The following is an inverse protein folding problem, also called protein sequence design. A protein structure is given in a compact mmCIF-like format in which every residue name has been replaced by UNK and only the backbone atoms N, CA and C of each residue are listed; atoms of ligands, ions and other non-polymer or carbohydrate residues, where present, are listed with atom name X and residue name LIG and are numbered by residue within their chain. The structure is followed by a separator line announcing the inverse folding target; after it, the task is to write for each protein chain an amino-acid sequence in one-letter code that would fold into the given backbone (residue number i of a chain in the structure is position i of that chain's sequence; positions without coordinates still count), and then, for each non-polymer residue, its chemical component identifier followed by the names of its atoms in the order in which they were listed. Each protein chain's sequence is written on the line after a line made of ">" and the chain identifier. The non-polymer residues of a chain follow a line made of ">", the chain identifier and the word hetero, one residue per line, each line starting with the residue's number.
data_IF_675555768089
#
_entry.id   IF_675555768089
#
_cell.length_a   1.000
_cell.length_b   1.000
_cell.length_c   1.000
_cell.angle_alpha   90.00
_cell.angle_beta   90.00
_cell.angle_gamma   90.00
#
_symmetry.space_group_name_H-M   'P 1'
#
loop_
_entity.id
_entity.type
_entity.pdbx_description
1 polymer ?
#
# COMPACT_ATOMS: atom_id res chain seq x y z
N UNK A 1 -6.51 20.59 -8.07
CA UNK A 1 -6.99 20.71 -9.76
C UNK A 1 -7.39 21.64 -9.67
N UNK A 2 -8.75 22.18 -10.16
CA UNK A 2 -9.30 23.41 -10.50
C UNK A 2 -8.05 24.68 -10.33
N UNK A 3 -8.08 24.55 -9.21
CA UNK A 3 -6.81 25.57 -8.94
C UNK A 3 -5.53 25.79 -9.30
N UNK A 4 -5.19 24.39 -9.53
CA UNK A 4 -3.99 24.06 -10.28
C UNK A 4 -3.85 24.14 -11.75
N UNK A 5 -5.51 24.06 -12.38
CA UNK A 5 -5.28 24.21 -13.69
C UNK A 5 -5.76 26.36 -13.68
N UNK A 6 -5.91 26.89 -12.84
CA UNK A 6 -5.68 28.34 -12.51
C UNK A 6 -7.30 28.53 -12.84
N UNK A 7 -8.10 28.00 -12.94
CA UNK A 7 -9.29 28.08 -12.85
C UNK A 7 -9.69 28.73 -11.19
N UNK A 8 -10.81 29.90 -11.20
CA UNK A 8 -11.67 30.45 -10.23
C UNK A 8 -12.45 29.55 -9.31
N UNK A 9 -12.15 29.36 -8.20
CA UNK A 9 -13.48 28.79 -7.15
C UNK A 9 -14.29 29.27 -7.34
N UNK A 10 -15.85 29.20 -6.94
CA UNK A 10 -16.84 29.95 -6.79
C UNK A 10 -16.94 30.16 -5.51
N UNK A 11 -17.34 31.55 -4.99
CA UNK A 11 -17.35 31.99 -3.57
C UNK A 11 -17.54 31.17 -2.77
N UNK A 12 -18.60 30.41 -2.35
CA UNK A 12 -18.47 29.52 -1.54
C UNK A 12 -18.16 29.31 -0.73
N UNK A 13 -16.85 28.36 -1.46
CA UNK A 13 -16.00 27.58 -1.47
C UNK A 13 -15.04 28.05 -0.44
N UNK A 14 -14.51 29.01 -0.21
CA UNK A 14 -14.09 29.77 0.91
C UNK A 14 -14.25 29.52 2.21
N UNK A 15 -15.37 29.57 2.57
CA UNK A 15 -15.55 29.06 3.97
C UNK A 15 -15.71 27.18 4.62
N UNK A 16 -14.90 26.71 3.54
CA UNK A 16 -14.58 24.99 3.80
C UNK A 16 -13.28 24.35 3.08
N UNK A 17 -12.83 25.16 1.83
CA UNK A 17 -11.67 24.77 1.10
C UNK A 17 -11.05 25.80 1.70
N UNK A 18 -9.42 25.29 1.53
CA UNK A 18 -8.81 23.93 1.33
C UNK A 18 -9.62 22.83 2.69
N UNK A 19 -9.38 23.93 4.35
CA UNK A 19 -9.06 23.29 5.33
C UNK A 19 -10.18 22.33 5.82
N UNK A 20 -11.34 22.70 5.72
CA UNK A 20 -12.46 21.79 6.90
C UNK A 20 -12.62 20.44 5.63
N UNK A 21 -12.42 20.66 4.12
CA UNK A 21 -12.45 19.59 3.33
C UNK A 21 -11.38 18.87 3.56
N UNK A 22 -10.16 19.07 3.84
CA UNK A 22 -8.99 18.29 3.55
C UNK A 22 -9.08 17.51 4.82
N UNK A 23 -9.25 17.66 5.54
CA UNK A 23 -9.53 17.12 7.13
C UNK A 23 -10.44 15.78 6.50
N UNK A 24 -11.57 16.12 6.03
CA UNK A 24 -12.91 15.06 5.26
C UNK A 24 -11.94 14.17 4.76
N UNK A 25 -11.23 14.79 3.59
CA UNK A 25 -10.82 13.99 2.45
C UNK A 25 -9.42 13.01 3.11
N UNK A 26 -8.74 13.56 4.08
CA UNK A 26 -8.14 12.65 4.99
C UNK A 26 -8.06 11.40 5.34
N UNK A 27 -9.55 11.61 5.85
CA UNK A 27 -10.55 10.57 6.69
C UNK A 27 -10.72 9.73 5.75
N UNK A 28 -11.29 10.03 4.79
CA UNK A 28 -11.82 9.29 4.09
C UNK A 28 -10.81 7.97 3.32
N UNK A 29 -9.84 8.55 3.00
CA UNK A 29 -8.80 7.37 3.45
C UNK A 29 -8.93 6.39 4.33
N UNK A 30 -8.36 6.91 5.27
CA UNK A 30 -8.38 6.16 6.70
C UNK A 30 -9.34 4.92 7.02
N UNK A 31 -10.85 5.84 6.68
CA UNK A 31 -12.14 4.79 7.10
C UNK A 31 -11.79 3.53 5.82
N UNK A 32 -11.51 3.84 4.39
CA UNK A 32 -11.58 3.26 3.10
C UNK A 32 -10.51 2.13 3.35
N UNK A 33 -9.96 1.77 4.77
CA UNK A 33 -9.21 0.97 5.16
C UNK A 33 -8.60 0.35 6.73
N UNK A 34 -9.51 0.79 7.32
CA UNK A 34 -10.06 1.59 9.10
C UNK A 34 -9.40 0.25 9.81
N UNK A 35 -10.41 -1.27 9.59
CA UNK A 35 -9.77 -2.12 10.43
C UNK A 35 -9.03 -3.30 9.74
N UNK A 36 -8.05 -4.15 10.45
CA UNK A 36 -7.39 -4.91 10.15
C UNK A 36 -7.52 -5.88 8.97
N UNK A 37 -8.88 -5.96 9.04
CA UNK A 37 -10.07 -6.76 8.49
C UNK A 37 -10.06 -6.11 6.98
N UNK A 38 -10.62 -5.31 7.08
CA UNK A 38 -10.11 -4.23 5.35
C UNK A 38 -8.95 -4.25 4.75
N UNK A 39 -7.62 -3.87 6.00
CA UNK A 39 -6.54 -3.84 5.36
C UNK A 39 -6.16 -4.86 4.46
N UNK A 40 -6.83 -6.25 5.51
CA UNK A 40 -6.74 -7.33 4.58
C UNK A 40 -6.98 -7.68 3.32
N UNK A 41 -8.35 -7.19 3.28
CA UNK A 41 -8.99 -7.73 1.96
C UNK A 41 -8.61 -6.79 0.67
N UNK A 42 -8.24 -5.35 1.09
CA UNK A 42 -7.56 -3.74 0.32
C UNK A 42 -6.04 -4.59 0.14
N UNK A 43 -5.41 -4.58 0.82
CA UNK A 43 -3.88 -4.49 0.94
C UNK A 43 -3.36 -5.57 0.45
N UNK A 44 -3.73 -7.11 1.35
CA UNK A 44 -3.34 -7.88 1.23
C UNK A 44 -2.82 -8.98 0.35
N UNK A 45 -3.78 -8.82 -0.94
CA UNK A 45 -3.33 -9.70 -2.11
C UNK A 45 -2.48 -8.88 -2.73
N UNK A 46 -1.98 -7.49 -2.53
CA UNK A 46 -0.86 -7.14 -3.05
C UNK A 46 0.73 -7.39 -2.16
N UNK A 47 0.58 -7.04 -0.78
CA UNK A 47 1.40 -7.81 0.18
C UNK A 47 2.22 -8.68 0.05
N UNK A 48 1.12 -9.77 0.40
CA UNK A 48 0.93 -11.64 -0.29
C UNK A 48 1.97 -11.72 -1.68
N UNK A 49 1.62 -11.13 -2.43
CA UNK A 49 1.75 -10.87 -3.50
C UNK A 49 4.13 -10.64 -4.05
N UNK A 50 3.75 -9.03 -3.02
CA UNK A 50 5.15 -8.48 -3.19
C UNK A 50 6.22 -9.19 -2.07
N UNK A 51 5.82 -9.70 -1.43
CA UNK A 51 6.63 -10.50 -0.04
C UNK A 51 6.64 -11.81 -0.94
N UNK A 52 6.07 -12.47 -1.53
CA UNK A 52 6.27 -13.87 -2.14
C UNK A 52 7.97 -13.64 -3.42
N UNK A 53 7.30 -12.18 -3.95
CA UNK A 53 8.58 -12.16 -5.02
C UNK A 53 10.16 -11.76 -4.05
N UNK A 54 10.00 -11.41 -3.02
CA UNK A 54 10.81 -10.89 -2.29
C UNK A 54 11.52 -12.65 -2.05
N UNK A 55 10.43 -13.41 -1.62
CA UNK A 55 10.89 -14.90 -0.61
C UNK A 55 11.42 -15.61 -1.78
N UNK A 56 11.19 -15.58 -3.59
CA UNK A 56 11.24 -15.87 -3.81
C UNK A 56 12.98 -15.20 -4.70
N UNK A 57 13.03 -13.97 -4.97
CA UNK A 57 14.35 -13.33 -5.10
C UNK A 57 15.29 -14.14 -4.27
N UNK A 58 15.18 -13.86 -2.46
CA UNK A 58 16.22 -14.38 -1.52
C UNK A 58 16.49 -15.80 -1.94
N UNK A 59 15.81 -16.79 -2.29
CA UNK A 59 15.87 -17.92 -2.37
C UNK A 59 16.60 -18.28 -3.91
N UNK A 60 16.74 -17.38 -4.80
CA UNK A 60 16.84 -17.75 -6.27
C UNK A 60 16.13 -18.61 -7.31
N UNK A 61 14.44 -18.61 -6.51
CA UNK A 61 13.58 -18.58 -7.34
C UNK A 61 12.63 -17.96 -8.41
N UNK A 62 12.89 -16.52 -8.37
CA UNK A 62 12.08 -16.13 -8.75
C UNK A 62 12.48 -16.01 -10.47
N UNK A 63 11.18 -15.92 -11.33
CA UNK A 63 11.68 -15.79 -12.86
C UNK A 63 10.76 -14.79 -13.05
N UNK A 64 11.61 -14.06 -14.42
CA UNK A 64 12.84 -14.38 -14.46
C UNK A 64 13.65 -13.76 -13.21
N UNK A 65 15.09 -14.99 -13.11
CA UNK A 65 15.87 -14.68 -12.61
C UNK A 65 16.64 -13.50 -12.59
N UNK A 66 16.76 -12.47 -13.49
CA UNK A 66 17.19 -11.31 -13.77
C UNK A 66 16.50 -10.36 -13.32
N UNK A 67 15.44 -10.51 -12.78
CA UNK A 67 14.34 -9.34 -12.33
C UNK A 67 14.91 -8.63 -11.41
N UNK A 68 15.00 -7.01 -11.61
CA UNK A 68 15.43 -6.99 -10.38
C UNK A 68 14.62 -5.57 -9.84
N UNK A 69 13.42 -5.03 -10.14
CA UNK A 69 12.58 -3.87 -10.24
C UNK A 69 11.16 -4.49 -10.33
N UNK A 70 10.19 -4.16 -9.63
CA UNK A 70 8.91 -3.95 -10.34
C UNK A 70 8.24 -2.76 -10.09
N UNK A 71 7.52 -2.14 -10.78
CA UNK A 71 6.66 -1.15 -11.33
C UNK A 71 5.52 -1.82 -11.16
N UNK A 72 4.55 -0.96 -10.21
CA UNK A 72 3.10 -1.26 -10.17
C UNK A 72 2.56 0.45 -9.80
N UNK A 73 1.41 0.10 -10.97
CA UNK A 73 0.96 1.70 -11.19
C UNK A 73 -0.75 1.49 -10.62
N UNK A 74 -1.21 2.45 -9.51
CA UNK A 74 -2.33 2.16 -8.68
C UNK A 74 -2.89 3.82 -8.71
N UNK A 75 -3.61 3.67 -7.59
CA UNK A 75 -3.95 5.03 -7.44
C UNK A 75 -3.68 5.49 -5.74
N UNK A 76 -4.06 6.84 -5.52
CA UNK A 76 -3.77 7.43 -4.22
C UNK A 76 -3.93 6.04 -2.84
N UNK A 77 -5.44 5.18 -3.31
CA UNK A 77 -5.62 4.70 -2.35
C UNK A 77 -5.23 3.30 -2.56
N UNK A 78 -4.63 3.08 -3.32
CA UNK A 78 -3.44 1.65 -3.60
C UNK A 78 -2.36 1.82 -2.50
N UNK A 79 -1.70 3.49 -2.39
CA UNK A 79 -0.43 3.96 -1.82
C UNK A 79 -0.71 3.60 -0.34
N UNK A 80 -2.03 4.78 -0.18
CA UNK A 80 -2.65 4.43 1.69
C UNK A 80 -3.01 3.04 2.05
N UNK A 81 -3.75 2.35 1.48
CA UNK A 81 -4.20 1.18 1.91
C UNK A 81 -2.83 -0.11 2.13
N UNK A 82 -2.07 0.26 1.42
CA UNK A 82 -0.83 -0.94 1.81
C UNK A 82 -0.13 -0.20 3.17
N UNK A 83 0.36 0.91 2.99
CA UNK A 83 0.94 1.72 4.54
C UNK A 83 0.16 1.93 5.53
N UNK A 84 -1.06 1.76 5.38
CA UNK A 84 -2.26 1.10 6.51
C UNK A 84 -2.22 0.05 7.07
N UNK A 85 -1.93 -0.98 5.80
CA UNK A 85 -2.03 -2.57 6.38
C UNK A 85 -0.63 -2.33 7.07
N UNK A 86 0.44 -1.87 6.85
CA UNK A 86 2.00 -2.16 7.48
C UNK A 86 1.97 -0.94 8.74
N UNK A 87 0.48 -0.43 8.88
CA UNK A 87 0.95 0.41 9.84
C UNK A 87 2.11 1.72 9.74
N UNK A 88 2.29 2.04 8.76
CA UNK A 88 3.46 3.21 8.65
C UNK A 88 2.60 4.51 7.81
N UNK A 89 1.46 4.28 7.60
CA UNK A 89 0.67 5.86 7.00
C UNK A 89 0.29 6.55 8.00
N UNK A 90 0.70 7.56 8.24
CA UNK A 90 0.69 9.43 8.59
C UNK A 90 -0.36 10.00 7.92
N UNK A 91 -1.55 9.87 8.56
CA UNK A 91 -2.58 11.21 8.11
C UNK A 91 -2.27 12.39 7.24
N UNK A 92 -2.23 12.45 5.87
CA UNK A 92 -1.57 13.37 4.97
C UNK A 92 -2.95 12.90 3.70
N UNK A 93 -2.75 14.09 2.97
CA UNK A 93 -3.61 13.88 1.43
C UNK A 93 -1.64 12.97 0.57
N UNK A 94 -2.26 11.88 0.25
CA UNK A 94 -1.40 11.70 -0.67
C UNK A 94 -1.59 12.33 -2.10
N UNK A 95 -0.42 13.07 -2.52
CA UNK A 95 -0.17 13.91 -3.82
C UNK A 95 0.07 13.20 -5.18
N UNK A 96 -0.41 13.44 -6.12
CA UNK A 96 -0.12 13.30 -7.51
C UNK A 96 1.94 12.49 -7.43
N UNK A 97 1.79 11.84 -7.89
CA UNK A 97 2.90 10.98 -8.13
C UNK A 97 3.87 10.66 -7.00
N UNK A 98 2.83 10.34 -5.81
CA UNK A 98 3.25 9.53 -4.03
C UNK A 98 3.67 7.97 -5.06
N UNK A 99 4.63 7.71 -4.47
CA UNK A 99 5.56 6.39 -4.32
C UNK A 99 5.84 5.88 -3.30
N UNK A 100 5.67 4.97 -2.68
CA UNK A 100 6.45 3.89 -1.93
C UNK A 100 7.18 2.82 -2.53
N UNK A 101 8.53 2.99 -1.93
CA UNK A 101 9.47 2.04 -2.13
C UNK A 101 10.04 1.05 -1.28
N UNK A 102 10.03 -0.11 -1.87
CA UNK A 102 10.32 -1.65 -1.14
C UNK A 102 11.78 -2.38 -1.55
N UNK A 103 12.41 -1.98 -0.56
CA UNK A 103 13.87 -2.10 -1.76
C UNK A 103 14.44 -3.58 -0.07
N UNK A 104 14.49 -4.61 -1.26
CA UNK A 104 15.54 -5.69 -0.54
C UNK A 104 16.87 -5.77 -1.05
N UNK A 105 17.50 -6.09 0.44
CA UNK A 105 18.91 -6.13 0.42
C UNK A 105 19.30 -7.42 0.89
N UNK A 106 20.10 -7.41 0.40
CA UNK A 106 21.27 -8.60 0.93
C UNK A 106 22.81 -8.22 1.89
N UNK A 107 22.61 -8.36 3.20
CA UNK A 107 23.65 -8.34 3.91
C UNK A 107 24.80 -9.31 3.64
N UNK A 108 25.84 -8.27 3.34
CA UNK A 108 27.07 -9.11 2.66
C UNK A 108 27.97 -10.22 3.36
N UNK A 109 28.02 -9.57 4.92
CA UNK A 109 28.75 -10.41 6.15
C UNK A 109 27.68 -11.71 6.36
N UNK A 110 26.71 -11.50 6.69
CA UNK A 110 25.14 -12.59 7.31
C UNK A 110 25.08 -13.27 6.32
N UNK A 111 24.98 -12.56 4.61
CA UNK A 111 24.25 -13.57 3.64
C UNK A 111 22.55 -13.24 3.61
N UNK A 112 22.25 -12.44 5.11
CA UNK A 112 20.67 -12.25 5.71
C UNK A 112 20.21 -11.15 4.63
N UNK A 113 18.84 -11.21 4.54
CA UNK A 113 17.88 -10.55 3.74
C UNK A 113 17.55 -9.23 4.64
N UNK A 114 16.92 -8.59 4.23
CA UNK A 114 16.16 -7.00 4.69
C UNK A 114 15.45 -6.39 4.30
N UNK A 115 14.30 -5.48 4.72
CA UNK A 115 13.56 -4.66 3.34
C UNK A 115 14.00 -3.61 4.17
N UNK A 116 13.50 -1.99 3.51
CA UNK A 116 14.17 -0.89 3.69
C UNK A 116 12.58 -0.21 3.01
N UNK A 117 11.46 0.50 3.77
CA UNK A 117 10.85 1.22 3.26
C UNK A 117 10.69 2.50 3.26
N UNK A 118 10.91 3.46 1.58
CA UNK A 118 10.55 4.48 1.92
C UNK A 118 9.46 5.41 1.37
N UNK A 119 8.99 6.20 1.78
CA UNK A 119 7.74 7.07 0.79
C UNK A 119 7.82 8.00 0.83
N UNK A 120 7.81 9.11 -0.80
CA UNK A 120 7.97 10.18 -1.46
C UNK A 120 7.03 10.80 -1.73
N UNK A 121 5.74 11.67 -0.82
CA UNK A 121 4.56 12.19 -1.47
C UNK A 121 5.15 13.44 -2.16
N UNK A 122 5.66 14.26 -2.15
CA UNK A 122 6.54 15.28 -2.91
C UNK A 122 7.43 14.73 -4.33
N UNK A 123 7.28 14.78 -5.47
CA UNK A 123 8.23 14.94 -6.08
C UNK A 123 9.51 15.96 -5.67
N UNK A 124 9.62 16.93 -5.40
CA UNK A 124 10.37 18.12 -5.60
C UNK A 124 11.50 17.70 -4.11
N UNK A 125 10.93 16.58 -3.30
CA UNK A 125 11.39 16.14 -2.11
C UNK A 125 12.23 14.56 -2.17
N UNK A 126 13.22 14.62 -1.21
CA UNK A 126 13.69 13.18 -1.34
C UNK A 126 12.36 11.99 -0.12
N UNK A 127 12.83 10.54 -1.02
CA UNK A 127 12.38 9.99 0.00
C UNK A 127 12.21 9.73 1.65
N UNK A 128 11.21 9.29 2.31
CA UNK A 128 11.56 9.81 3.35
C UNK A 128 11.88 8.08 4.18
N UNK A 129 12.29 7.71 4.92
CA UNK A 129 12.66 6.45 5.62
C UNK A 129 11.45 6.07 6.37
N UNK A 130 10.80 5.08 6.51
CA UNK A 130 9.62 4.44 7.14
C UNK A 130 10.15 3.18 7.89
N UNK A 131 9.71 3.08 9.03
CA UNK A 131 9.95 1.95 9.50
C UNK A 131 8.58 1.38 10.19
N UNK A 132 8.62 0.04 9.87
CA UNK A 132 7.16 -0.60 10.12
C UNK A 132 7.00 -0.80 11.89
N UNK A 133 6.06 -0.75 12.80
CA UNK A 133 6.31 -0.82 14.52
C UNK A 133 6.94 -2.51 14.80
N UNK A 134 8.14 -2.45 15.54
CA UNK A 134 7.95 -3.93 15.82
C UNK A 134 8.95 -4.28 14.84
N UNK A 135 9.88 -3.71 14.17
CA UNK A 135 10.96 -3.40 13.39
C UNK A 135 12.06 -2.13 13.98
N UNK A 136 13.11 -2.47 13.17
CA UNK A 136 13.97 -1.60 12.56
C UNK A 136 13.93 -0.92 11.22
N UNK A 137 14.55 0.22 11.33
CA UNK A 137 14.46 0.39 9.74
C UNK A 137 15.25 -0.33 8.24
N UNK A 138 16.58 -1.09 8.91
CA UNK A 138 16.63 -2.18 8.02
C UNK A 138 15.76 -3.46 8.63
N UNK A 139 14.83 -3.90 8.32
CA UNK A 139 13.74 -4.66 9.33
C UNK A 139 13.97 -6.22 8.24
N UNK A 140 14.38 -7.10 9.04
CA UNK A 140 14.58 -8.73 8.74
C UNK A 140 13.39 -8.74 7.61
N UNK A 141 13.57 -9.85 6.34
CA UNK A 141 12.78 -10.36 5.38
C UNK A 141 11.50 -11.29 6.15
N UNK A 142 11.77 -11.93 6.90
CA UNK A 142 10.62 -12.73 7.66
C UNK A 142 10.64 -12.48 8.82
N UNK A 143 10.70 -11.36 9.35
CA UNK A 143 10.53 -10.43 10.79
C UNK A 143 8.94 -9.46 10.13
N UNK A 144 9.87 -8.89 9.12
CA UNK A 144 8.12 -7.90 8.14
C UNK A 144 7.55 -8.81 8.26
N UNK A 145 7.70 -9.81 6.93
CA UNK A 145 6.46 -10.89 6.78
C UNK A 145 5.55 -11.30 8.07
N UNK A 146 6.14 -11.58 9.25
CA UNK A 146 5.79 -11.81 10.35
C UNK A 146 4.34 -11.05 10.84
N UNK A 147 5.27 -9.67 11.27
CA UNK A 147 4.46 -8.72 11.77
C UNK A 147 3.60 -8.36 10.29
N UNK A 148 3.16 -8.63 9.28
CA UNK A 148 2.39 -8.47 8.63
C UNK A 148 1.19 -9.63 8.31
N UNK A 149 1.22 -10.47 9.07
CA UNK A 149 0.71 -11.84 8.76
C UNK A 149 -0.81 -11.97 9.01
N UNK A 150 -1.10 -11.07 9.80
CA UNK A 150 -3.48 -10.57 10.26
C UNK A 150 -3.35 -9.71 8.74
N UNK A 151 -2.38 -9.57 7.89
CA UNK A 151 -3.66 -8.74 6.66
C UNK A 151 -3.05 -9.83 5.27
N UNK A 152 -2.10 -10.62 5.45
CA UNK A 152 -1.66 -11.16 4.33
C UNK A 152 -2.74 -12.36 4.09
N UNK A 153 -2.95 -12.88 2.63
CA UNK A 153 -3.22 -13.50 2.23
C UNK A 153 -3.39 -14.77 2.32
N UNK A 154 -4.35 -15.66 3.08
CA UNK A 154 -4.14 -16.95 3.14
C UNK A 154 -5.04 -17.65 1.82
N UNK A 155 -3.76 -18.83 0.81
CA UNK A 155 -5.12 -19.62 -0.47
C UNK A 155 -6.18 -20.05 0.32
N UNK A 156 -5.95 -20.59 1.10
CA UNK A 156 -7.16 -21.97 1.54
C UNK A 156 -8.07 -21.33 2.14
N UNK A 157 -7.81 -20.28 3.58
CA UNK A 157 -8.61 -20.02 4.47
C UNK A 157 -9.18 -18.64 3.90
N UNK A 158 -8.63 -18.18 2.90
CA UNK A 158 -9.34 -16.98 2.05
C UNK A 158 -9.94 -16.88 0.94
N UNK A 159 -9.95 -18.00 0.18
CA UNK A 159 -10.61 -18.73 -0.81
C UNK A 159 -12.06 -17.81 -1.03
N UNK A 160 -12.92 -18.08 0.10
CA UNK A 160 -14.10 -17.86 -0.01
C UNK A 160 -14.79 -16.10 0.56
N UNK A 161 -13.56 -15.86 1.39
CA UNK A 161 -14.07 -14.34 1.81
C UNK A 161 -14.76 -13.46 1.20
N UNK A 162 -14.32 -13.27 -0.43
CA UNK A 162 -15.40 -12.42 -0.91
C UNK A 162 -16.98 -12.82 -1.28
N UNK A 163 -16.87 -14.32 -1.09
CA UNK A 163 -18.35 -14.74 -1.63
C UNK A 163 -19.47 -14.21 -0.86
N UNK A 164 -20.41 -13.95 -2.07
CA UNK A 164 -21.64 -13.13 -1.27
C UNK A 164 -22.73 -14.39 -0.35
N UNK A 165 -22.73 -14.12 1.08
CA UNK A 165 -23.65 -14.94 1.83
C UNK A 165 -25.15 -15.16 1.17
N UNK A 166 -25.42 -13.79 0.21
CA UNK A 166 -26.92 -13.46 -0.28
C UNK A 166 -26.90 -14.88 -1.71
N UNK A 167 -28.02 -15.80 -1.16
CA UNK A 167 -28.31 -17.05 -2.34
C UNK A 167 -28.56 -16.50 -3.28
N UNK A 168 -29.07 -15.57 -3.21
CA UNK A 168 -29.89 -14.73 -4.52
C UNK A 168 -29.10 -13.77 -5.52
N UNK A 169 -27.78 -13.88 -5.06
CA UNK A 169 -27.14 -12.91 -5.65
C UNK A 169 -26.01 -13.58 -6.85
N UNK A 170 -26.09 -13.00 -7.76
CA UNK A 170 -25.64 -13.28 -8.86
C UNK A 170 -24.58 -12.15 -9.19
N UNK A 171 -22.92 -12.95 -9.34
CA UNK A 171 -22.02 -12.09 -9.85
C UNK A 171 -22.67 -11.61 -11.18
N UNK A 172 -22.04 -10.28 -11.40
CA UNK A 172 -22.70 -9.33 -12.48
C UNK A 172 -21.95 -9.59 -13.81
N UNK A 173 -22.17 -10.16 -14.63
CA UNK A 173 -20.42 -10.16 -15.76
C UNK A 173 -19.51 -9.28 -15.36
N UNK A 174 -18.62 -9.60 -16.14
CA UNK A 174 -17.25 -9.19 -15.46
C UNK A 174 -16.99 -7.98 -16.82
N UNK A 175 -17.24 -6.93 -16.10
CA UNK A 175 -17.26 -5.52 -16.95
C UNK A 175 -15.48 -5.52 -16.81
N UNK A 176 -14.89 -5.58 -17.57
CA UNK A 176 -13.07 -5.20 -18.24
C UNK A 176 -13.93 -4.05 -18.87
N UNK A 177 -12.45 -3.50 -19.08
CA UNK A 177 -12.59 -2.62 -20.51
C UNK A 177 -12.90 -3.36 -21.37
#
# INVERSE_FOLDING_TARGET
>A
LQTEFGLELPAWTKQYYPEKLQYLAEQSYIYNAYTREMQKIKAGPFLTKMFNEMKDKSSNTLKPAGRKMYIYNGHDSTVVNIMQALQIWKRQLPRYSSMTLFELHKNKDTGKYYVEIYFRNNPKETALPLTVPGCDFQCPLEKLIELSSEVLIDKTRDANRCVSKNEAFTEPPLRGP
#
